data_IF_704011115260
#
_entry.id   IF_704011115260
#
_cell.length_a   1.000
_cell.length_b   1.000
_cell.length_c   1.000
_cell.angle_alpha   90.00
_cell.angle_beta   90.00
_cell.angle_gamma   90.00
#
_symmetry.space_group_name_H-M   'P 1'
#
loop_
_entity.id
_entity.type
_entity.pdbx_description
1 polymer ?
#
# COMPACT_ATOMS: atom_id res chain seq x y z
N UNK A 1 -16.75 -44.93 22.80
CA UNK A 1 -15.56 -43.78 23.52
C UNK A 1 -14.97 -42.95 21.89
N UNK A 2 -15.57 -42.41 21.32
CA UNK A 2 -15.33 -41.80 20.12
C UNK A 2 -14.91 -40.04 20.25
N UNK A 3 -14.00 -39.96 20.05
CA UNK A 3 -13.57 -38.84 19.37
C UNK A 3 -12.41 -38.66 18.43
N UNK A 4 -12.85 -37.81 17.53
CA UNK A 4 -11.71 -36.12 17.19
C UNK A 4 -12.74 -36.18 15.74
N UNK A 5 -13.66 -35.18 15.84
CA UNK A 5 -13.29 -33.86 15.21
C UNK A 5 -12.48 -33.03 15.56
N UNK A 6 -12.04 -32.77 13.70
CA UNK A 6 -11.75 -30.91 14.05
C UNK A 6 -11.87 -30.73 12.43
N UNK A 7 -12.58 -29.58 12.66
CA UNK A 7 -13.15 -29.00 11.43
C UNK A 7 -12.31 -28.59 10.27
N UNK A 8 -12.56 -27.95 9.13
CA UNK A 8 -12.15 -27.13 8.53
C UNK A 8 -11.81 -25.88 8.71
N UNK A 9 -11.43 -25.27 9.30
CA UNK A 9 -10.97 -23.47 9.23
C UNK A 9 -10.83 -23.22 8.07
N UNK A 10 -11.94 -22.59 7.15
CA UNK A 10 -10.98 -21.88 5.63
C UNK A 10 -10.26 -20.28 6.22
N UNK A 11 -9.68 -20.40 5.29
CA UNK A 11 -8.60 -18.79 5.82
C UNK A 11 -9.60 -17.65 5.20
N UNK A 12 -10.64 -16.87 6.25
CA UNK A 12 -11.26 -16.08 6.17
C UNK A 12 -10.38 -14.82 5.52
N UNK A 13 -10.08 -14.67 4.93
CA UNK A 13 -10.48 -13.02 4.17
C UNK A 13 -11.08 -12.07 4.87
N UNK A 14 -11.30 -10.65 5.56
CA UNK A 14 -12.25 -9.59 5.88
C UNK A 14 -11.02 -8.33 5.76
N UNK A 15 -11.95 -7.47 5.02
CA UNK A 15 -12.04 -5.93 6.09
C UNK A 15 -11.19 -5.02 5.96
N UNK A 16 -11.80 -3.77 4.41
CA UNK A 16 -11.47 -2.99 4.57
C UNK A 16 -12.61 -2.34 5.42
N UNK A 17 -11.92 -2.21 6.79
CA UNK A 17 -12.41 -1.21 7.65
C UNK A 17 -11.10 -0.50 8.17
N UNK A 18 -11.70 0.90 7.88
CA UNK A 18 -11.23 1.90 9.08
C UNK A 18 -11.19 0.67 10.65
N UNK A 19 -10.66 0.27 11.23
CA UNK A 19 -10.86 -0.59 12.63
C UNK A 19 -11.67 0.73 13.34
N UNK A 20 -12.60 0.03 14.25
CA UNK A 20 -13.86 0.53 14.86
C UNK A 20 -13.47 0.89 15.95
N UNK A 21 -11.89 0.58 16.20
CA UNK A 21 -11.46 1.65 17.69
C UNK A 21 -11.30 2.59 18.18
N UNK A 22 -11.91 3.43 17.53
CA UNK A 22 -11.42 5.11 17.49
C UNK A 22 -13.08 5.36 18.01
N UNK A 23 -13.73 4.59 18.63
CA UNK A 23 -14.95 5.26 19.09
C UNK A 23 -15.58 4.46 20.48
N UNK A 24 -15.20 5.51 21.55
CA UNK A 24 -15.57 5.74 23.14
C UNK A 24 -14.38 4.71 24.14
N UNK A 25 -13.46 5.43 24.15
CA UNK A 25 -13.51 5.58 25.63
C UNK A 25 -13.47 6.89 26.45
N UNK A 26 -14.82 7.09 26.71
CA UNK A 26 -15.27 7.81 27.83
C UNK A 26 -14.56 7.84 29.11
N UNK A 27 -13.99 8.95 29.64
CA UNK A 27 -13.34 9.05 30.87
C UNK A 27 -13.91 9.60 31.63
N UNK A 28 -14.69 9.21 32.80
CA UNK A 28 -15.24 9.82 33.65
C UNK A 28 -14.34 11.02 34.21
N UNK A 29 -15.32 11.91 34.22
CA UNK A 29 -15.09 13.39 34.96
C UNK A 29 -15.26 13.32 36.35
N UNK A 30 -13.90 13.37 37.13
CA UNK A 30 -13.95 13.64 38.29
C UNK A 30 -12.87 15.18 38.24
N UNK A 31 -14.20 15.63 38.79
CA UNK A 31 -12.85 17.17 38.83
C UNK A 31 -12.28 17.08 40.50
N UNK A 32 -11.31 17.65 40.85
CA UNK A 32 -10.69 18.29 41.49
C UNK A 32 -9.26 18.45 41.52
N UNK A 33 -8.35 20.15 41.52
CA UNK A 33 -7.61 20.45 41.39
C UNK A 33 -6.23 19.72 41.27
N UNK A 34 -6.09 20.76 39.73
CA UNK A 34 -4.78 21.78 40.04
C UNK A 34 -3.35 21.00 39.65
N UNK A 35 -2.67 20.81 38.62
CA UNK A 35 -1.36 21.00 37.70
C UNK A 35 -1.49 19.95 36.88
N UNK A 36 -1.81 20.53 35.19
CA UNK A 36 -1.50 19.50 34.15
C UNK A 36 -0.81 20.44 32.98
N UNK A 37 0.72 19.95 33.20
CA UNK A 37 1.34 20.17 31.93
C UNK A 37 0.67 20.78 30.78
N UNK A 38 0.68 21.86 30.27
CA UNK A 38 0.78 22.07 28.48
C UNK A 38 2.26 21.83 28.07
N UNK A 39 2.53 21.53 26.77
CA UNK A 39 2.40 21.83 25.79
C UNK A 39 2.13 20.53 24.56
N UNK A 40 1.54 19.71 24.65
CA UNK A 40 1.04 18.81 22.92
C UNK A 40 -0.29 19.37 22.49
N UNK A 41 -1.47 20.16 23.07
CA UNK A 41 -3.17 20.29 22.71
C UNK A 41 -2.22 21.28 21.61
N UNK A 42 -1.72 22.23 21.86
CA UNK A 42 -1.08 23.63 21.17
C UNK A 42 -1.19 23.53 19.91
N UNK A 43 -0.23 22.43 19.20
CA UNK A 43 -0.15 22.63 18.08
C UNK A 43 -1.21 22.31 16.55
N UNK A 44 -2.29 21.23 17.21
CA UNK A 44 -3.29 20.68 16.34
C UNK A 44 -4.75 21.80 16.36
N UNK A 45 -4.46 22.75 17.05
CA UNK A 45 -5.12 23.69 17.27
C UNK A 45 -5.38 25.28 16.60
N UNK A 46 -3.86 25.14 15.87
CA UNK A 46 -3.44 26.37 15.65
C UNK A 46 -3.67 26.32 13.86
N UNK A 47 -3.63 25.62 13.73
CA UNK A 47 -3.95 25.13 11.83
C UNK A 47 -5.66 24.66 11.72
N UNK A 48 -6.33 24.98 12.74
CA UNK A 48 -8.34 24.60 12.09
C UNK A 48 -8.62 26.10 12.60
N UNK A 49 -8.29 27.60 13.23
CA UNK A 49 -8.40 28.40 13.88
C UNK A 49 -8.20 29.85 13.03
N UNK A 50 -7.11 29.54 11.52
CA UNK A 50 -6.66 31.09 11.15
C UNK A 50 -7.13 30.45 9.61
N UNK A 51 -8.10 29.28 9.22
CA UNK A 51 -8.30 29.42 7.52
C UNK A 51 -9.47 30.24 7.03
N UNK A 52 -10.55 30.96 8.58
CA UNK A 52 -11.77 31.34 8.38
C UNK A 52 -12.41 32.69 8.57
N UNK A 53 -11.33 33.65 8.48
CA UNK A 53 -11.78 34.76 8.67
C UNK A 53 -10.09 35.67 7.90
N UNK A 54 -10.32 35.81 6.97
CA UNK A 54 -9.69 36.92 6.14
C UNK A 54 -10.13 37.12 4.58
N UNK A 55 -10.57 38.56 3.88
CA UNK A 55 -11.08 38.85 2.56
C UNK A 55 -11.00 38.20 1.64
N UNK A 56 -10.98 37.75 0.76
CA UNK A 56 -11.31 37.46 -1.02
C UNK A 56 -10.48 38.50 -1.67
N UNK A 57 -9.91 39.56 -1.15
CA UNK A 57 -9.04 40.77 -1.89
C UNK A 57 -7.80 40.42 -1.97
N UNK A 58 -6.76 39.78 -0.70
CA UNK A 58 -5.49 39.82 -0.83
C UNK A 58 -4.59 38.81 -1.73
N UNK A 59 -5.61 37.97 -2.14
CA UNK A 59 -4.67 36.57 -3.10
C UNK A 59 -4.07 37.09 -4.49
N UNK A 60 -4.64 38.35 -5.04
CA UNK A 60 -3.97 38.58 -5.93
C UNK A 60 -2.79 39.68 -6.01
N UNK A 61 -2.34 40.14 -4.91
CA UNK A 61 -1.14 40.71 -4.46
C UNK A 61 0.28 39.82 -3.94
N UNK A 62 -0.24 38.54 -3.56
CA UNK A 62 0.89 37.74 -3.32
C UNK A 62 1.09 36.89 -4.29
N UNK A 63 0.13 36.48 -5.67
CA UNK A 63 0.67 35.71 -6.93
C UNK A 63 1.85 37.26 -7.18
N UNK A 64 1.59 38.91 -7.44
CA UNK A 64 2.15 39.03 -8.41
C UNK A 64 3.84 39.86 -7.91
N UNK A 65 3.87 39.34 -6.68
CA UNK A 65 5.23 39.16 -5.74
C UNK A 65 6.05 38.03 -6.04
N UNK A 66 5.80 37.11 -6.36
CA UNK A 66 6.07 35.77 -6.59
C UNK A 66 6.85 35.42 -7.84
N UNK A 67 7.05 36.13 -8.60
CA UNK A 67 7.15 36.05 -10.04
C UNK A 67 8.86 36.57 -9.98
N UNK A 68 9.64 36.88 -8.92
CA UNK A 68 11.17 37.04 -9.15
C UNK A 68 12.29 36.74 -8.50
N UNK A 69 12.40 36.04 -7.91
CA UNK A 69 13.38 35.45 -6.78
C UNK A 69 13.58 34.08 -6.32
N UNK A 70 12.22 33.20 -7.01
CA UNK A 70 12.53 31.57 -6.59
C UNK A 70 13.24 30.52 -7.71
N UNK A 71 13.37 31.25 -9.14
CA UNK A 71 13.66 29.86 -10.26
C UNK A 71 14.66 29.18 -10.06
N UNK A 72 15.80 29.16 -8.72
CA UNK A 72 17.07 28.58 -9.07
C UNK A 72 16.86 27.35 -8.36
N UNK A 73 16.30 27.07 -7.70
CA UNK A 73 16.79 25.53 -6.56
C UNK A 73 15.82 24.75 -6.72
N UNK A 74 14.78 24.69 -7.53
CA UNK A 74 13.84 23.58 -7.48
C UNK A 74 13.85 22.43 -8.71
N UNK A 75 15.20 22.54 -9.25
CA UNK A 75 14.79 21.47 -10.04
C UNK A 75 16.17 20.16 -10.12
N UNK A 76 16.68 20.65 -8.76
CA UNK A 76 17.75 18.69 -8.07
C UNK A 76 16.57 17.59 -7.41
N UNK A 77 15.48 17.62 -7.51
CA UNK A 77 14.62 16.48 -6.68
C UNK A 77 13.83 15.57 -7.40
N UNK A 78 13.99 15.58 -8.83
CA UNK A 78 13.40 14.88 -9.79
C UNK A 78 14.46 13.84 -10.89
N UNK A 79 15.85 13.81 -10.52
CA UNK A 79 16.69 13.14 -11.10
C UNK A 79 16.24 11.69 -10.58
N UNK A 80 15.22 10.78 -11.18
CA UNK A 80 15.62 9.19 -10.68
C UNK A 80 16.65 8.80 -10.84
N UNK A 81 16.83 7.40 -9.51
CA UNK A 81 18.00 7.07 -9.73
C UNK A 81 18.88 6.46 -11.15
N UNK A 82 19.90 6.78 -12.03
CA UNK A 82 20.44 6.54 -13.12
C UNK A 82 20.31 4.56 -12.90
N UNK A 83 20.07 4.49 -14.11
CA UNK A 83 19.83 3.03 -14.43
C UNK A 83 21.20 1.86 -14.52
N UNK A 84 22.12 3.06 -14.62
CA UNK A 84 23.84 2.52 -14.47
C UNK A 84 23.78 2.12 -12.91
N UNK A 85 23.26 2.73 -11.51
CA UNK A 85 23.60 2.21 -10.60
C UNK A 85 22.80 1.40 -10.20
N UNK A 86 21.51 1.20 -10.32
CA UNK A 86 20.70 -0.06 -10.18
C UNK A 86 22.11 -1.36 -10.44
N UNK A 87 22.46 -0.97 -11.95
CA UNK A 87 23.22 -2.34 -12.16
C UNK A 87 24.39 -2.71 -11.49
N UNK A 88 25.32 -1.40 -11.44
CA UNK A 88 26.17 -1.31 -10.13
C UNK A 88 26.12 -1.96 -8.96
N UNK A 89 25.18 -1.95 -8.51
CA UNK A 89 24.25 -2.48 -7.32
C UNK A 89 24.21 -4.11 -7.52
N UNK A 90 23.39 -4.73 -7.95
CA UNK A 90 23.02 -5.39 -8.24
C UNK A 90 24.26 -6.64 -8.82
N UNK A 91 25.64 -6.27 -9.71
CA UNK A 91 27.01 -6.98 -9.89
C UNK A 91 27.93 -7.20 -8.36
N UNK A 92 27.34 -5.68 -7.62
CA UNK A 92 28.06 -5.56 -6.29
C UNK A 92 27.18 -6.90 -5.46
N UNK A 93 25.79 -7.28 -5.41
CA UNK A 93 25.42 -8.30 -4.13
C UNK A 93 25.61 -9.77 -5.32
N UNK A 94 25.91 -10.04 -6.57
CA UNK A 94 26.59 -11.09 -6.79
C UNK A 94 28.10 -11.11 -6.69
N UNK A 95 28.32 -10.33 -6.55
CA UNK A 95 30.25 -10.90 -6.57
C UNK A 95 30.28 -10.98 -5.00
N UNK A 96 29.81 -10.25 -4.14
CA UNK A 96 29.49 -10.77 -2.45
C UNK A 96 28.94 -12.08 -2.00
N UNK A 97 27.91 -12.40 -2.56
CA UNK A 97 27.08 -13.69 -2.59
C UNK A 97 27.83 -14.75 -3.34
N UNK A 98 28.83 -14.32 -4.06
CA UNK A 98 29.96 -15.45 -4.84
C UNK A 98 31.01 -16.01 -4.04
N UNK A 99 30.90 -14.59 -3.21
CA UNK A 99 32.35 -14.73 -2.25
C UNK A 99 32.13 -15.59 -0.82
N UNK A 100 31.02 -15.75 -0.73
CA UNK A 100 30.50 -16.57 0.54
C UNK A 100 30.45 -17.88 0.81
N UNK A 101 30.77 -18.36 1.89
CA UNK A 101 30.59 -19.65 1.98
C UNK A 101 29.41 -20.62 2.29
N UNK A 102 29.05 -21.67 1.74
CA UNK A 102 27.57 -22.16 2.13
C UNK A 102 27.08 -21.97 3.61
N UNK A 103 28.27 -21.94 4.33
CA UNK A 103 27.25 -22.11 5.62
C UNK A 103 26.59 -20.34 5.95
N UNK A 104 27.85 -19.64 5.62
CA UNK A 104 27.19 -17.79 5.41
C UNK A 104 25.97 -17.52 4.83
N UNK A 105 25.86 -18.86 3.64
CA UNK A 105 24.86 -18.03 2.75
C UNK A 105 24.06 -18.98 3.17
N UNK A 106 23.85 -20.00 3.64
CA UNK A 106 22.63 -20.17 4.67
C UNK A 106 22.18 -19.02 5.95
N UNK A 107 23.15 -18.95 6.60
CA UNK A 107 23.01 -17.98 7.76
C UNK A 107 22.24 -16.44 7.25
N UNK A 108 23.01 -16.27 6.10
CA UNK A 108 22.13 -14.53 5.09
C UNK A 108 21.27 -15.02 4.97
N UNK A 109 20.50 -16.39 3.95
CA UNK A 109 19.40 -16.52 3.43
C UNK A 109 18.37 -16.64 4.33
N UNK A 110 18.59 -17.38 5.60
CA UNK A 110 17.73 -17.22 6.86
C UNK A 110 17.14 -15.63 7.32
N UNK A 111 18.31 -15.35 7.67
CA UNK A 111 18.14 -13.82 8.03
C UNK A 111 18.13 -12.78 7.00
N UNK A 112 17.61 -13.10 6.04
CA UNK A 112 16.89 -12.12 5.34
C UNK A 112 15.49 -12.67 4.94
N UNK A 113 15.43 -13.85 4.99
CA UNK A 113 13.62 -14.38 5.19
C UNK A 113 12.87 -14.30 5.90
N UNK A 114 13.92 -14.05 7.23
CA UNK A 114 13.25 -13.62 8.67
C UNK A 114 12.85 -12.10 8.71
N UNK A 115 13.87 -11.56 8.37
CA UNK A 115 13.14 -9.96 8.16
C UNK A 115 12.06 -9.67 6.95
N UNK A 116 11.86 -10.26 5.62
CA UNK A 116 11.09 -10.30 4.83
C UNK A 116 10.37 -11.20 4.64
N UNK A 117 9.56 -11.72 5.22
CA UNK A 117 8.95 -13.62 5.70
C UNK A 117 8.00 -13.16 4.11
N UNK A 118 7.16 -12.27 3.61
CA UNK A 118 6.77 -12.26 2.28
C UNK A 118 7.78 -12.97 1.14
N UNK A 119 8.68 -12.68 1.06
CA UNK A 119 10.02 -13.54 0.12
C UNK A 119 9.69 -14.74 0.55
N UNK A 120 9.94 -15.31 1.61
CA UNK A 120 9.63 -16.62 2.07
C UNK A 120 8.56 -17.45 1.07
N UNK A 121 7.52 -16.67 0.97
CA UNK A 121 6.30 -17.11 1.05
C UNK A 121 6.34 -17.53 -0.81
N UNK A 122 7.36 -16.60 -1.55
CA UNK A 122 7.43 -16.35 -3.31
C UNK A 122 8.03 -17.69 -3.43
N UNK A 123 8.91 -17.87 -2.57
CA UNK A 123 10.03 -19.38 -3.22
C UNK A 123 9.05 -20.62 -2.82
N UNK A 124 8.43 -20.57 -2.16
CA UNK A 124 7.32 -21.69 -1.82
C UNK A 124 6.67 -21.77 -2.93
N UNK A 125 5.83 -20.55 -3.50
CA UNK A 125 5.01 -20.78 -4.71
C UNK A 125 5.75 -21.01 -5.81
N UNK A 126 7.11 -21.14 -5.88
CA UNK A 126 7.87 -21.41 -7.11
C UNK A 126 8.04 -22.99 -7.16
N UNK A 127 8.92 -23.69 -5.94
CA UNK A 127 9.06 -24.65 -5.86
C UNK A 127 7.18 -25.44 -6.12
N UNK A 128 6.09 -25.12 -6.01
CA UNK A 128 5.24 -25.47 -6.48
C UNK A 128 4.24 -25.68 -7.83
N UNK A 129 5.06 -24.52 -8.85
CA UNK A 129 5.36 -23.91 -9.63
C UNK A 129 6.00 -25.08 -11.09
N UNK A 130 6.81 -25.68 -10.43
CA UNK A 130 7.37 -26.59 -11.66
C UNK A 130 7.27 -27.51 -12.26
N UNK A 131 5.58 -27.08 -11.90
CA UNK A 131 4.51 -28.67 -12.88
C UNK A 131 3.38 -27.45 -13.68
N UNK A 132 3.51 -26.41 -14.03
CA UNK A 132 3.18 -26.52 -15.45
C UNK A 132 3.82 -25.56 -16.64
N UNK A 133 3.67 -26.63 -17.63
CA UNK A 133 3.94 -26.14 -19.44
C UNK A 133 3.45 -24.90 -19.36
N UNK A 134 3.76 -23.05 -19.51
CA UNK A 134 3.22 -22.47 -20.08
C UNK A 134 3.12 -22.37 -21.73
N UNK A 135 1.20 -22.32 -21.37
CA UNK A 135 1.13 -22.23 -23.19
C UNK A 135 0.75 -21.07 -23.50
N UNK A 136 1.38 -20.41 -24.23
CA UNK A 136 1.70 -18.91 -24.68
C UNK A 136 -0.24 -18.50 -25.11
N UNK A 137 -0.82 -18.75 -24.29
CA UNK A 137 -1.99 -17.69 -24.26
C UNK A 137 -1.39 -16.40 -23.77
N UNK A 138 -0.85 -15.06 -24.00
CA UNK A 138 -0.79 -13.82 -23.38
C UNK A 138 -2.52 -13.59 -23.32
N UNK A 139 -3.30 -13.65 -22.24
CA UNK A 139 -4.92 -13.33 -22.06
C UNK A 139 -4.97 -11.95 -22.91
N UNK A 140 -5.58 -12.27 -23.85
CA UNK A 140 -5.78 -10.55 -24.29
C UNK A 140 -6.71 -9.78 -23.55
N UNK A 141 -6.35 -8.54 -23.33
CA UNK A 141 -7.13 -7.13 -22.92
C UNK A 141 -8.52 -7.84 -22.79
N UNK A 142 -9.39 -7.28 -21.83
CA UNK A 142 -10.79 -7.65 -21.56
C UNK A 142 -11.23 -6.38 -22.60
N UNK A 143 -12.55 -6.45 -23.03
CA UNK A 143 -13.36 -5.58 -23.92
C UNK A 143 -13.75 -4.29 -23.36
N UNK A 144 -13.93 -4.52 -21.95
CA UNK A 144 -13.88 -2.64 -21.30
C UNK A 144 -11.98 -2.45 -20.98
N UNK A 145 -11.15 -2.75 -21.23
CA UNK A 145 -9.70 -2.19 -21.07
C UNK A 145 -9.69 -1.13 -22.21
N UNK A 146 -9.02 -0.08 -21.72
CA UNK A 146 -8.41 1.16 -22.31
C UNK A 146 -6.57 1.31 -22.65
N UNK A 147 -5.98 0.61 -21.53
CA UNK A 147 -4.65 0.12 -21.08
C UNK A 147 -4.05 -0.71 -21.50
N UNK A 148 -3.97 -1.78 -22.10
CA UNK A 148 -3.71 -2.85 -22.33
C UNK A 148 -3.17 -3.40 -21.44
N UNK A 149 -3.41 -3.45 -20.08
CA UNK A 149 -2.99 -4.55 -19.32
C UNK A 149 -3.44 -4.55 -18.12
N UNK A 150 -5.27 -3.93 -18.21
CA UNK A 150 -5.95 -4.99 -17.38
C UNK A 150 -6.19 -6.99 -17.83
N UNK A 151 -6.94 -7.45 -16.68
CA UNK A 151 -6.95 -8.57 -16.73
C UNK A 151 -8.46 -9.32 -16.24
N UNK A 152 -9.16 -9.97 -16.70
CA UNK A 152 -10.49 -10.07 -16.17
C UNK A 152 -10.82 -10.22 -15.17
N UNK A 153 -12.13 -9.92 -14.68
CA UNK A 153 -11.69 -9.97 -12.58
C UNK A 153 -13.32 -10.63 -12.76
N UNK A 154 -13.69 -11.03 -11.54
CA UNK A 154 -14.90 -11.95 -11.00
C UNK A 154 -15.77 -11.54 -11.07
N UNK A 155 -15.73 -10.30 -10.59
CA UNK A 155 -17.28 -9.22 -10.40
C UNK A 155 -17.06 -8.29 -11.03
N UNK A 156 -18.20 -7.65 -11.91
CA UNK A 156 -18.66 -6.79 -12.50
C UNK A 156 -18.22 -5.66 -12.05
N UNK A 157 -18.00 -5.48 -10.47
CA UNK A 157 -17.73 -4.07 -9.78
C UNK A 157 -16.32 -3.65 -9.91
N UNK A 158 -15.70 -5.08 -10.08
CA UNK A 158 -13.99 -4.42 -10.46
C UNK A 158 -13.58 -5.05 -11.62
N UNK A 159 -14.68 -4.67 -12.62
CA UNK A 159 -14.25 -4.43 -14.31
C UNK A 159 -14.07 -3.17 -14.44
N UNK A 160 -13.08 -2.71 -14.16
CA UNK A 160 -12.29 -0.98 -14.03
C UNK A 160 -11.01 -1.32 -14.80
N UNK A 161 -10.86 -0.28 -15.60
CA UNK A 161 -9.89 0.48 -16.28
C UNK A 161 -8.82 1.48 -15.63
N UNK A 162 -8.41 1.97 -15.61
CA UNK A 162 -7.43 3.21 -15.02
C UNK A 162 -7.58 4.14 -16.16
N UNK A 163 -8.25 3.66 -17.51
CA UNK A 163 -8.16 4.56 -18.51
C UNK A 163 -7.31 5.92 -18.50
N UNK A 164 -5.73 5.55 -18.11
CA UNK A 164 -4.96 6.63 -18.51
C UNK A 164 -5.09 7.33 -20.26
N UNK A 165 -4.70 8.36 -20.61
CA UNK A 165 -4.78 8.74 -21.97
C UNK A 165 -4.01 7.84 -22.26
N UNK A 166 -2.32 8.19 -22.58
CA UNK A 166 -1.33 7.36 -22.29
C UNK A 166 -0.72 6.29 -21.24
N UNK A 167 -0.39 4.88 -21.68
CA UNK A 167 -0.12 4.03 -21.14
C UNK A 167 -1.15 3.47 -20.04
N UNK A 168 -0.16 3.30 -18.97
CA UNK A 168 -1.27 2.05 -17.99
C UNK A 168 -0.68 3.11 -16.60
N UNK A 169 -1.26 3.46 -15.47
CA UNK A 169 -1.60 3.77 -14.06
C UNK A 169 -0.53 2.81 -13.45
N UNK A 170 -0.19 1.62 -13.88
CA UNK A 170 -0.01 0.49 -13.10
C UNK A 170 1.49 0.38 -13.20
N UNK A 171 2.33 0.98 -14.54
CA UNK A 171 3.74 1.36 -14.90
C UNK A 171 3.93 2.99 -14.90
N UNK A 172 3.41 3.89 -13.96
CA UNK A 172 3.66 5.10 -13.48
C UNK A 172 4.62 4.97 -12.21
N UNK A 173 6.19 5.67 -12.36
CA UNK A 173 6.79 5.73 -11.39
C UNK A 173 6.28 5.59 -9.90
N UNK A 174 5.24 6.77 -10.00
CA UNK A 174 4.17 7.29 -8.43
C UNK A 174 3.39 5.87 -8.08
N UNK A 175 3.20 5.18 -8.84
CA UNK A 175 2.17 3.90 -8.61
C UNK A 175 3.34 2.91 -8.38
N UNK A 176 4.59 2.71 -8.56
CA UNK A 176 5.66 1.54 -8.64
C UNK A 176 6.14 2.07 -6.91
N UNK A 177 6.49 2.95 -7.13
CA UNK A 177 6.80 3.71 -5.22
C UNK A 177 5.94 3.56 -4.49
N UNK A 178 4.60 4.04 -4.94
CA UNK A 178 3.72 4.58 -3.31
C UNK A 178 3.40 2.82 -3.18
N UNK A 179 2.75 2.23 -4.37
CA UNK A 179 1.73 1.19 -4.09
C UNK A 179 2.84 -0.41 -4.53
N UNK A 180 3.94 -0.61 -4.68
CA UNK A 180 4.63 -1.82 -4.90
C UNK A 180 6.11 -1.96 -4.41
N UNK A 181 6.60 -0.68 -4.07
CA UNK A 181 7.77 -0.86 -3.16
C UNK A 181 7.48 -1.35 -2.12
N UNK A 182 8.40 -2.45 -1.55
CA UNK A 182 8.10 -3.22 -0.14
C UNK A 182 8.48 -2.02 0.98
N UNK A 183 9.41 -1.15 0.67
CA UNK A 183 9.72 -0.50 1.80
C UNK A 183 9.31 0.91 1.87
N UNK A 184 8.42 1.19 1.37
CA UNK A 184 7.45 2.23 1.49
C UNK A 184 6.11 1.37 2.22
N UNK A 185 5.60 0.56 1.54
CA UNK A 185 4.49 -0.18 2.23
C UNK A 185 5.01 -0.77 4.03
N UNK A 186 6.09 -1.05 4.02
CA UNK A 186 6.29 -1.07 5.12
C UNK A 186 6.45 -0.27 6.68
N UNK A 187 6.85 0.91 6.21
CA UNK A 187 6.90 2.41 6.41
C UNK A 187 5.08 2.18 7.00
N UNK A 188 4.57 2.38 6.01
CA UNK A 188 3.16 2.42 6.04
C UNK A 188 2.42 1.61 7.22
N UNK A 189 3.14 0.40 7.55
CA UNK A 189 2.44 -0.80 8.18
C UNK A 189 2.96 -0.09 9.60
N UNK A 190 4.53 0.69 9.56
CA UNK A 190 4.91 0.93 11.43
C UNK A 190 4.09 1.75 11.53
N UNK A 191 3.95 2.79 10.94
CA UNK A 191 3.16 4.10 11.15
C UNK A 191 1.44 3.51 11.57
N UNK A 192 1.02 2.51 11.59
CA UNK A 192 -0.30 1.58 11.57
C UNK A 192 0.00 1.17 12.81
N UNK A 193 1.42 0.33 13.25
CA UNK A 193 1.16 -0.58 14.13
C UNK A 193 1.52 0.66 15.52
N UNK A 194 1.97 1.40 15.15
CA UNK A 194 2.42 2.24 16.52
C UNK A 194 1.68 2.89 16.72
N UNK A 195 0.15 3.25 16.43
CA UNK A 195 -1.40 3.56 16.60
C UNK A 195 -2.01 2.58 17.13
N UNK A 196 -2.08 1.39 16.60
CA UNK A 196 -2.82 -0.05 16.97
C UNK A 196 -2.15 -0.38 18.00
N UNK A 197 -0.67 -0.58 17.95
CA UNK A 197 -0.33 -1.15 19.50
C UNK A 197 -0.10 -2.70 18.64
N UNK A 198 -0.49 -3.00 17.76
CA UNK A 198 -0.22 -4.28 17.27
C UNK A 198 0.71 -4.08 15.97
N UNK A 199 1.53 -5.70 16.24
CA UNK A 199 2.72 -5.63 15.13
C UNK A 199 2.41 -6.89 14.41
N UNK A 200 2.12 -6.71 13.03
CA UNK A 200 1.18 -7.07 12.14
C UNK A 200 2.74 -8.44 11.63
N UNK A 201 2.08 -9.51 11.88
CA UNK A 201 3.43 -10.55 11.08
C UNK A 201 3.35 -9.65 9.29
N UNK A 202 4.58 -10.09 8.63
CA UNK A 202 5.50 -9.04 7.34
C UNK A 202 4.69 -10.22 6.43
N UNK A 203 3.46 -10.62 5.80
CA UNK A 203 3.31 -11.82 5.03
C UNK A 203 2.94 -10.77 3.60
N UNK A 204 2.75 -11.33 2.43
CA UNK A 204 2.33 -11.19 1.07
C UNK A 204 1.19 -10.54 1.62
N UNK A 205 -0.05 -11.21 2.14
CA UNK A 205 -1.25 -10.70 2.27
C UNK A 205 -1.08 -9.37 3.38
N UNK A 206 -0.42 -9.21 4.29
CA UNK A 206 -0.14 -7.72 4.21
C UNK A 206 0.48 -6.89 3.80
N UNK A 207 1.54 -7.32 2.79
CA UNK A 207 2.05 -6.06 1.49
C UNK A 207 0.35 -6.10 0.62
N UNK A 208 0.15 -6.83 0.18
CA UNK A 208 -1.25 -6.59 -1.15
C UNK A 208 -2.05 -5.68 0.05
N UNK A 209 -2.33 -5.95 1.27
CA UNK A 209 -3.64 -5.52 2.16
C UNK A 209 -3.73 -3.47 2.11
N UNK A 210 -2.18 -3.49 2.39
CA UNK A 210 -1.70 -2.11 2.45
C UNK A 210 -1.17 -1.39 1.22
N UNK A 211 -0.97 -1.90 -0.05
CA UNK A 211 -0.54 -1.48 -1.68
C UNK A 211 -1.85 -0.79 -1.83
N UNK A 212 -3.04 -2.21 -1.48
CA UNK A 212 -4.37 -1.49 -1.87
C UNK A 212 -4.96 -0.41 -1.00
N UNK A 213 -4.61 0.03 0.09
CA UNK A 213 -5.26 0.75 1.40
C UNK A 213 -3.75 2.08 0.93
N UNK A 214 -2.97 2.14 0.22
CA UNK A 214 -2.23 3.16 -0.19
C UNK A 214 -2.60 3.80 -1.67
N UNK A 215 -3.61 2.86 -2.40
CA UNK A 215 -4.07 3.74 -3.69
C UNK A 215 -4.77 4.14 -3.28
N UNK A 216 -5.79 3.32 -2.60
CA UNK A 216 -6.91 4.27 -2.22
C UNK A 216 -6.95 5.80 -1.95
N UNK A 217 -5.79 5.66 -0.72
CA UNK A 217 -5.37 6.87 -0.25
C UNK A 217 -4.68 7.53 -1.08
N UNK A 218 -3.37 7.52 -1.91
CA UNK A 218 -3.36 8.55 -2.70
C UNK A 218 -4.63 8.78 -3.87
N UNK A 219 -4.75 8.30 -4.24
CA UNK A 219 -6.08 8.55 -5.35
C UNK A 219 -7.19 9.16 -5.04
N UNK A 220 -7.74 8.95 -3.77
CA UNK A 220 -9.01 8.97 -3.39
C UNK A 220 -9.19 10.20 -1.64
N UNK A 221 -7.61 9.83 -1.15
CA UNK A 221 -7.52 10.67 0.39
C UNK A 221 -8.05 9.96 1.34
N UNK A 222 -8.83 10.25 2.04
CA UNK A 222 -9.71 9.91 3.36
C UNK A 222 -11.05 9.44 3.41
N UNK A 223 -11.09 8.14 3.25
CA UNK A 223 -12.42 8.25 2.29
C UNK A 223 -13.63 7.52 3.83
N UNK A 224 -13.09 7.71 4.88
CA UNK A 224 -14.11 7.54 6.20
C UNK A 224 -14.45 5.92 6.42
N UNK A 225 -15.32 5.58 7.35
CA UNK A 225 -16.01 4.09 7.34
C UNK A 225 -16.80 3.81 6.52
N UNK A 226 -17.43 2.76 6.04
CA UNK A 226 -18.26 2.08 4.90
C UNK A 226 -17.46 2.43 3.52
N UNK A 227 -17.35 3.66 2.83
CA UNK A 227 -17.06 4.10 1.79
C UNK A 227 -15.64 3.32 1.17
N UNK A 228 -16.00 2.70 0.18
CA UNK A 228 -14.95 1.84 -0.14
C UNK A 228 -14.92 1.86 -1.80
N UNK A 229 -13.63 1.99 -2.35
CA UNK A 229 -13.70 2.74 -3.50
C UNK A 229 -12.88 1.08 -4.52
N UNK A 230 -13.15 0.63 -5.88
CA UNK A 230 -12.72 -0.05 -6.83
C UNK A 230 -11.51 0.32 -7.63
N UNK A 231 -10.68 -0.63 -6.73
CA UNK A 231 -9.21 -0.28 -7.93
C UNK A 231 -9.16 -0.80 -8.68
N UNK A 232 -8.32 0.04 -10.06
CA UNK A 232 -9.14 -0.73 -11.38
C UNK A 232 -7.74 -2.06 -11.22
N UNK A 233 -8.13 -2.85 -12.44
CA UNK A 233 -7.52 -4.22 -12.59
C UNK A 233 -6.20 -4.33 -12.57
N UNK A 234 -5.66 -3.20 -13.64
CA UNK A 234 -4.10 -3.31 -14.22
C UNK A 234 -3.35 -2.69 -13.13
N UNK A 235 -3.83 -2.14 -11.87
CA UNK A 235 -3.70 -1.78 -10.54
C UNK A 235 -3.28 -2.98 -9.44
N UNK A 236 -4.91 -3.80 -9.42
CA UNK A 236 -4.86 -4.74 -9.03
C UNK A 236 -3.93 -5.99 -8.91
N UNK A 237 -3.69 -6.38 -10.41
CA UNK A 237 -3.27 -7.31 -11.27
C UNK A 237 -1.34 -6.93 -10.73
N UNK A 238 -1.22 -5.77 -10.78
CA UNK A 238 0.26 -5.64 -10.64
C UNK A 238 1.02 -5.74 -8.86
N UNK A 239 0.08 -5.55 -7.97
CA UNK A 239 0.18 -5.91 -6.72
C UNK A 239 -0.07 -7.09 -6.42
N UNK A 240 -0.58 -7.90 -7.36
CA UNK A 240 -0.70 -9.81 -6.96
C UNK A 240 0.51 -10.27 -7.57
N UNK A 241 0.93 -9.86 -8.16
CA UNK A 241 1.97 -10.37 -9.06
C UNK A 241 3.21 -9.50 -8.36
N UNK A 242 3.44 -8.74 -7.81
CA UNK A 242 5.05 -8.42 -6.72
C UNK A 242 4.42 -8.84 -5.30
N UNK A 243 3.18 -9.42 -5.05
CA UNK A 243 2.84 -10.30 -3.73
C UNK A 243 1.84 -10.98 -3.49
N UNK A 244 2.14 -12.14 -4.37
CA UNK A 244 1.66 -13.62 -4.60
C UNK A 244 0.68 -14.07 -3.35
N UNK A 245 -0.10 -14.78 -3.67
CA UNK A 245 -1.03 -15.63 -2.44
C UNK A 245 -0.54 -17.19 -2.74
N UNK A 246 -0.46 -17.87 -1.89
CA UNK A 246 0.34 -19.39 -1.91
C UNK A 246 -0.96 -20.35 -2.86
N UNK A 247 -1.96 -19.98 -2.88
CA UNK A 247 -3.13 -20.70 -3.76
C UNK A 247 -3.49 -19.71 -4.74
N UNK A 248 -2.93 -18.74 -5.26
CA UNK A 248 -3.65 -17.89 -5.97
C UNK A 248 -5.50 -17.63 -6.13
N UNK A 249 -5.55 -17.67 -5.01
CA UNK A 249 -6.69 -17.42 -4.53
C UNK A 249 -7.17 -16.12 -3.80
N UNK A 250 -7.65 -15.03 -4.47
CA UNK A 250 -8.12 -14.09 -4.13
C UNK A 250 -9.67 -13.17 -3.49
N UNK A 251 -10.12 -12.68 -2.42
CA UNK A 251 -11.00 -12.64 -2.10
C UNK A 251 -11.21 -11.13 -2.88
N UNK A 252 -12.71 -11.12 -3.54
CA UNK A 252 -12.62 -10.28 -4.42
C UNK A 252 -13.58 -8.55 -3.97
N UNK A 253 -14.11 -7.59 -4.37
CA UNK A 253 -14.24 -6.47 -3.68
C UNK A 253 -15.64 -6.70 -2.93
N UNK A 254 -16.14 -6.47 -1.90
CA UNK A 254 -17.04 -6.26 -0.88
C UNK A 254 -17.26 -4.44 -0.30
N UNK A 255 -18.70 -4.44 -0.97
CA UNK A 255 -19.70 -3.01 -0.30
C UNK A 255 -19.14 -3.03 0.78
N UNK A 256 -19.06 -1.28 1.32
CA UNK A 256 -19.24 -1.25 2.64
C UNK A 256 -20.16 -0.70 3.04
N UNK A 257 -20.79 -0.80 4.22
CA UNK A 257 -21.99 -0.56 4.82
C UNK A 257 -22.71 1.04 4.79
N UNK A 258 -21.56 1.78 3.77
CA UNK A 258 -21.73 3.13 3.97
C UNK A 258 -22.98 3.24 3.08
N UNK A 259 -23.97 3.98 3.41
CA UNK A 259 -24.90 4.63 2.36
C UNK A 259 -24.39 5.52 1.73
N UNK A 260 -24.73 5.18 0.63
CA UNK A 260 -24.03 5.57 -1.05
C UNK A 260 -25.36 6.97 -1.09
N UNK A 261 -25.09 8.17 -0.50
CA UNK A 261 -26.27 9.04 -1.61
C UNK A 261 -25.30 9.32 -2.78
N UNK A 262 -26.26 9.57 -3.47
CA UNK A 262 -25.13 10.18 -5.16
C UNK A 262 -25.13 11.10 -5.44
#
# INVERSE_FOLDING_TARGET
>A
MDESNLSQSGDADVSIAADPTFVNVARPVNESLGIVLAPVVCMISFVQNHVNVAQEQDIAQIVNLRDSEDDEHNERFTEGMPEQLEDTIEEKIKTFVHELGREDLENVATDLLKRNPGAYEDYLLKENSSFQEESDHSPKSPGWCNCGRCKEMPQDVEKKCCRLQEGCLSTSEVFLTVCINAHVLEVAMRATEDILADAAVRTNKNYRHYAYKQFIYWQHGRLGAGRRRVIPSCCIWAIRMRFPAANNMYKGFEIGNGILED
#
